data_IF_064511618130
#
_entry.id   IF_064511618130
#
_cell.length_a   1.000
_cell.length_b   1.000
_cell.length_c   1.000
_cell.angle_alpha   90.00
_cell.angle_beta   90.00
_cell.angle_gamma   90.00
#
_symmetry.space_group_name_H-M   'P 1'
#
loop_
_entity.id
_entity.type
_entity.pdbx_description
1 polymer ?
#
# COMPACT_ATOMS: atom_id res chain seq x y z
N UNK A 1 -0.59 3.65 6.39
CA UNK A 1 -1.00 2.52 6.86
C UNK A 1 -0.32 1.59 6.47
N UNK A 2 -0.04 0.91 5.33
CA UNK A 2 0.67 0.05 4.92
C UNK A 2 2.47 0.33 5.26
N UNK A 3 2.73 1.14 5.36
CA UNK A 3 4.21 1.94 5.57
C UNK A 3 4.85 1.07 7.13
N UNK A 4 3.50 0.57 8.08
CA UNK A 4 3.75 0.02 9.31
C UNK A 4 2.87 -0.50 10.50
N UNK A 5 2.22 -1.13 9.11
CA UNK A 5 0.87 -2.14 9.80
C UNK A 5 0.62 -2.89 8.46
N UNK A 6 -0.06 -4.16 8.74
CA UNK A 6 0.05 -5.17 7.69
C UNK A 6 -1.58 -5.16 7.60
N UNK A 7 -2.43 -5.78 6.65
CA UNK A 7 -3.58 -5.83 6.16
C UNK A 7 -4.39 -6.19 7.06
N UNK A 8 -4.36 -7.41 7.54
CA UNK A 8 -4.65 -7.57 8.59
C UNK A 8 -5.10 -7.48 10.19
N UNK A 9 -4.02 -7.02 10.51
CA UNK A 9 -3.88 -6.08 11.51
C UNK A 9 -5.06 -4.48 11.64
N UNK A 10 -4.85 -4.16 10.61
CA UNK A 10 -5.32 -2.97 9.62
C UNK A 10 -7.01 -3.47 10.21
N UNK A 11 -7.17 -4.47 9.27
CA UNK A 11 -8.85 -5.18 9.37
C UNK A 11 -9.70 -5.77 11.08
N UNK A 12 -7.90 -6.06 11.70
CA UNK A 12 -9.13 -5.98 13.23
C UNK A 12 -8.96 -4.74 13.52
N UNK A 13 -8.37 -3.92 13.59
CA UNK A 13 -8.94 -2.48 13.83
C UNK A 13 -9.65 -1.71 13.46
N UNK A 14 -10.40 -2.00 12.09
CA UNK A 14 -11.86 -1.73 11.50
C UNK A 14 -12.76 -2.61 11.79
N UNK A 15 -12.42 -3.90 12.98
CA UNK A 15 -13.64 -4.62 13.39
C UNK A 15 -13.54 -4.08 14.82
N UNK A 16 -12.86 -2.95 15.12
CA UNK A 16 -12.93 -2.31 16.13
C UNK A 16 -13.17 -3.13 17.93
N UNK A 17 -13.63 -3.07 19.13
CA UNK A 17 -13.08 -3.85 19.87
C UNK A 17 -13.26 -5.43 19.96
N UNK A 18 -14.52 -5.64 19.35
CA UNK A 18 -14.69 -6.72 18.71
C UNK A 18 -13.90 -7.80 18.07
N UNK A 19 -12.74 -6.99 17.02
CA UNK A 19 -11.61 -7.17 16.19
C UNK A 19 -12.21 -8.35 14.94
N UNK A 20 -11.61 -8.75 14.75
CA UNK A 20 -11.17 -9.48 13.13
C UNK A 20 -12.38 -10.17 12.87
N UNK A 21 -13.04 -11.14 13.65
CA UNK A 21 -14.03 -12.21 13.52
C UNK A 21 -15.52 -10.59 13.18
N UNK A 22 -15.72 -9.73 13.75
CA UNK A 22 -16.41 -8.64 13.93
C UNK A 22 -16.31 -7.90 12.26
N UNK A 23 -15.07 -7.93 12.03
CA UNK A 23 -14.92 -7.24 10.75
C UNK A 23 -15.52 -7.93 9.50
N UNK A 24 -15.19 -9.94 9.67
CA UNK A 24 -15.67 -10.84 8.79
C UNK A 24 -16.91 -10.69 8.55
N UNK A 25 -17.93 -10.91 9.87
CA UNK A 25 -19.33 -10.73 9.70
C UNK A 25 -19.78 -9.23 9.20
N UNK A 26 -19.37 -8.59 9.27
CA UNK A 26 -19.38 -7.34 8.75
C UNK A 26 -19.49 -7.09 6.66
N UNK A 27 -18.22 -7.54 7.07
CA UNK A 27 -17.29 -6.98 5.39
C UNK A 27 -17.41 -8.52 4.41
N UNK A 28 -18.06 -9.67 5.28
CA UNK A 28 -17.78 -11.10 4.64
C UNK A 28 -19.02 -11.01 3.57
N UNK A 29 -20.44 -10.51 3.63
CA UNK A 29 -21.45 -10.62 2.83
C UNK A 29 -21.28 -9.95 1.47
N UNK A 30 -19.67 -8.80 1.52
CA UNK A 30 -19.51 -7.98 0.02
C UNK A 30 -18.57 -8.47 -0.84
N UNK A 31 -17.72 -9.64 -0.17
CA UNK A 31 -16.89 -10.90 -0.57
C UNK A 31 -18.02 -11.37 -2.30
N UNK A 32 -19.69 -11.55 -2.19
CA UNK A 32 -20.34 -11.64 -2.91
C UNK A 32 -20.64 -10.53 -3.81
N UNK A 33 -20.25 -9.58 -3.85
CA UNK A 33 -20.74 -8.26 -4.65
C UNK A 33 -19.77 -8.31 -5.88
N UNK A 34 -20.50 -7.58 -6.94
CA UNK A 34 -19.04 -7.15 -7.81
C UNK A 34 -18.34 -6.31 -7.66
N UNK A 35 -17.42 -6.48 -7.19
CA UNK A 35 -16.42 -5.55 -6.94
C UNK A 35 -15.78 -4.50 -8.09
N UNK A 36 -15.80 -5.18 -8.89
CA UNK A 36 -15.94 -4.10 -10.43
C UNK A 36 -16.93 -4.87 -11.18
N UNK A 37 -17.32 -3.72 -12.15
CA UNK A 37 -17.80 -4.10 -13.13
C UNK A 37 -17.34 -3.83 -14.96
N UNK A 38 -16.31 -3.61 -14.35
CA UNK A 38 -14.81 -3.60 -15.27
C UNK A 38 -14.21 -4.71 -15.48
N UNK A 39 -14.64 -4.94 -16.41
CA UNK A 39 -13.44 -6.54 -17.61
C UNK A 39 -12.21 -5.82 -17.69
N UNK A 40 -11.21 -6.48 -17.39
CA UNK A 40 -9.94 -6.37 -17.50
C UNK A 40 -9.68 -6.06 -18.82
N UNK A 41 -8.34 -4.74 -19.29
CA UNK A 41 -8.61 -4.23 -20.42
C UNK A 41 -7.65 -5.19 -21.01
N UNK A 42 -7.86 -5.47 -22.24
CA UNK A 42 -6.69 -6.60 -23.37
C UNK A 42 -5.70 -5.71 -23.33
N UNK A 43 -4.23 -6.32 -23.09
CA UNK A 43 -3.19 -5.75 -23.09
C UNK A 43 -2.33 -5.63 -24.40
N UNK A 44 -2.83 -4.91 -24.90
CA UNK A 44 -2.64 -4.00 -26.66
C UNK A 44 -1.76 -3.22 -26.61
N UNK A 45 -0.65 -3.26 -27.78
CA UNK A 45 0.29 -2.23 -27.87
C UNK A 45 0.30 -0.71 -27.19
N UNK A 46 -0.67 -0.39 -27.95
CA UNK A 46 -1.18 0.96 -27.47
C UNK A 46 -1.62 1.07 -25.59
N UNK A 47 -2.12 0.19 -25.21
CA UNK A 47 -2.86 0.34 -23.59
C UNK A 47 -0.61 0.64 -23.33
N UNK A 48 0.27 -0.34 -23.42
CA UNK A 48 1.45 -0.22 -23.10
C UNK A 48 1.88 1.31 -23.61
N UNK A 49 2.03 1.34 -24.30
CA UNK A 49 2.24 2.79 -25.00
C UNK A 49 2.08 4.00 -24.23
N UNK A 50 0.62 3.83 -24.13
CA UNK A 50 0.29 5.20 -22.67
C UNK A 50 0.52 4.99 -21.85
N UNK A 51 1.27 3.53 -21.06
CA UNK A 51 1.14 3.99 -19.87
C UNK A 51 2.95 3.96 -19.57
N UNK A 52 3.49 3.32 -20.35
CA UNK A 52 5.22 3.84 -20.77
C UNK A 52 5.17 5.88 -20.79
N UNK A 53 4.35 6.17 -21.73
CA UNK A 53 4.29 7.53 -21.92
C UNK A 53 3.98 8.32 -20.81
N UNK A 54 2.74 8.13 -19.67
CA UNK A 54 2.92 8.14 -18.39
C UNK A 54 4.18 8.02 -17.39
N UNK A 55 4.55 7.03 -17.46
CA UNK A 55 5.77 6.70 -16.56
C UNK A 55 6.48 7.67 -16.92
N UNK A 56 7.30 7.80 -18.18
CA UNK A 56 7.91 8.99 -19.08
C UNK A 56 7.59 9.99 -18.68
N UNK A 57 6.43 10.67 -18.88
CA UNK A 57 6.12 12.23 -17.34
C UNK A 57 6.75 12.17 -16.18
N UNK A 58 6.43 10.94 -15.72
CA UNK A 58 6.62 10.82 -14.26
C UNK A 58 8.22 10.94 -14.16
N UNK A 59 8.87 9.82 -14.55
CA UNK A 59 10.01 10.17 -14.71
C UNK A 59 11.24 11.72 -15.11
N UNK A 60 10.46 12.24 -15.89
CA UNK A 60 10.67 13.41 -15.89
C UNK A 60 12.37 13.52 -16.48
N UNK A 61 13.11 14.33 -15.62
CA UNK A 61 14.73 14.42 -16.10
C UNK A 61 15.01 13.93 -15.33
N UNK A 62 15.07 13.06 -14.55
CA UNK A 62 15.63 11.99 -13.53
C UNK A 62 16.62 10.89 -14.35
N UNK A 63 17.62 10.29 -13.59
CA UNK A 63 17.96 9.21 -14.00
C UNK A 63 17.19 8.40 -13.10
N UNK A 64 17.17 7.10 -14.00
CA UNK A 64 16.73 5.72 -13.05
C UNK A 64 17.56 5.46 -11.30
N UNK A 65 18.66 5.68 -11.35
CA UNK A 65 20.15 5.72 -10.50
C UNK A 65 19.38 6.98 -9.36
N UNK A 66 18.79 7.92 -9.74
CA UNK A 66 18.83 9.51 -9.08
C UNK A 66 17.04 9.03 -8.43
N UNK A 67 16.29 8.25 -9.17
CA UNK A 67 15.45 7.88 -7.80
C UNK A 67 15.54 6.57 -6.73
N UNK A 68 16.43 6.14 -7.44
CA UNK A 68 16.50 5.05 -6.52
C UNK A 68 16.79 5.08 -5.27
N UNK A 69 18.14 6.41 -5.36
CA UNK A 69 18.64 7.23 -4.07
C UNK A 69 17.46 7.48 -3.38
N UNK A 70 16.72 8.88 -3.92
CA UNK A 70 15.94 9.22 -3.63
C UNK A 70 14.78 8.57 -3.26
N UNK A 71 14.30 7.26 -3.30
CA UNK A 71 13.41 5.67 -2.81
C UNK A 71 14.07 5.45 -1.76
N UNK A 72 15.08 5.07 -1.76
CA UNK A 72 15.94 4.64 -0.62
C UNK A 72 16.16 5.34 0.29
N UNK A 73 16.32 7.05 0.22
CA UNK A 73 16.20 8.00 1.25
C UNK A 73 14.96 7.81 2.01
N UNK A 74 13.68 8.13 1.42
CA UNK A 74 12.86 7.93 1.63
C UNK A 74 12.11 6.84 2.66
N UNK A 75 12.66 5.35 2.18
CA UNK A 75 12.30 4.27 2.75
C UNK A 75 13.06 4.91 4.20
N UNK A 76 14.60 5.22 4.56
CA UNK A 76 15.25 4.92 5.33
C UNK A 76 14.21 6.54 6.50
N UNK A 77 13.63 7.37 5.98
CA UNK A 77 13.00 8.47 6.52
C UNK A 77 11.59 7.84 7.48
N UNK A 78 11.17 7.17 6.66
CA UNK A 78 9.99 6.60 6.91
C UNK A 78 10.26 5.42 7.71
N UNK A 79 11.04 4.39 7.91
CA UNK A 79 11.84 3.53 8.89
C UNK A 79 11.93 4.12 10.16
N UNK A 80 12.70 5.67 10.55
CA UNK A 80 12.78 5.96 11.45
C UNK A 80 11.83 6.86 11.96
N UNK A 81 10.87 6.91 11.31
CA UNK A 81 9.48 8.07 11.73
C UNK A 81 8.85 6.88 12.45
N UNK A 82 8.69 5.89 11.94
CA UNK A 82 8.26 4.17 12.24
C UNK A 82 8.68 3.94 13.58
N UNK A 83 10.22 3.49 13.21
CA UNK A 83 10.87 3.36 14.71
C UNK A 83 10.48 4.35 15.85
N UNK A 84 10.57 5.28 15.49
CA UNK A 84 10.77 6.46 16.83
C UNK A 84 9.01 6.19 17.54
N UNK A 85 8.00 5.86 16.27
CA UNK A 85 6.57 6.00 17.16
C UNK A 85 6.44 4.78 17.20
N UNK A 86 6.71 3.58 17.23
CA UNK A 86 6.81 2.06 17.93
C UNK A 86 6.97 2.19 19.82
N UNK A 87 8.28 2.58 19.49
CA UNK A 87 8.88 3.14 20.64
C UNK A 87 8.02 4.05 21.94
N UNK A 88 7.63 5.22 21.58
CA UNK A 88 6.81 6.27 22.21
C UNK A 88 5.46 5.01 22.24
N UNK A 89 5.28 4.16 21.98
CA UNK A 89 3.80 3.33 22.19
C UNK A 89 4.53 1.88 22.88
N UNK A 90 5.84 1.71 23.26
CA UNK A 90 6.27 0.93 23.74
C UNK A 90 6.43 -0.70 23.11
N UNK A 91 6.79 0.05 21.83
CA UNK A 91 6.65 -1.80 20.51
C UNK A 91 8.02 -1.51 20.35
N UNK A 92 8.67 -2.61 19.87
CA UNK A 92 9.86 -2.62 19.26
C UNK A 92 9.98 -3.12 17.59
N UNK A 93 10.62 -3.16 16.90
CA UNK A 93 10.82 -4.10 15.81
C UNK A 93 10.95 -5.70 15.74
N UNK A 94 11.46 -6.20 16.98
CA UNK A 94 11.64 -7.88 16.65
C UNK A 94 10.49 -8.41 17.82
N UNK A 95 9.62 -7.31 18.01
CA UNK A 95 8.04 -8.28 18.42
C UNK A 95 7.17 -7.91 17.15
#
# INVERSE_FOLDING_TARGET
RWSFMGTFLTYTLAGGDAGMRHFMAQFGPALQLPWTYLPAPELTEKLIDDVVDGTAEQLGNHSISALERYRDDCLLAVLEAVKTTKAKHGMNFAE
#
